data_IF_661843982370
#
_entry.id   IF_661843982370
#
_cell.length_a   1.000
_cell.length_b   1.000
_cell.length_c   1.000
_cell.angle_alpha   90.00
_cell.angle_beta   90.00
_cell.angle_gamma   90.00
#
_symmetry.space_group_name_H-M   'P 1'
#
loop_
_entity.id
_entity.type
_entity.pdbx_description
1 polymer ?
#
# COMPACT_ATOMS: atom_id res chain seq x y z
N UNK A 1 43.94 40.58 -32.06
CA UNK A 1 42.91 39.44 -32.56
C UNK A 1 43.48 38.33 -31.94
N UNK A 2 43.00 37.58 -30.93
CA UNK A 2 41.29 37.66 -30.87
C UNK A 2 40.41 37.19 -29.90
N UNK A 3 39.44 37.48 -28.90
CA UNK A 3 38.86 37.79 -27.92
C UNK A 3 38.46 35.84 -27.39
N UNK A 4 37.75 35.61 -26.25
CA UNK A 4 37.44 35.37 -24.74
C UNK A 4 36.68 34.26 -25.56
N UNK A 5 36.31 33.11 -25.24
CA UNK A 5 35.45 32.27 -24.79
C UNK A 5 35.04 31.17 -23.39
N UNK A 6 35.13 31.53 -21.99
CA UNK A 6 34.60 30.75 -21.31
C UNK A 6 33.96 29.14 -21.44
N UNK A 7 34.00 28.34 -21.06
CA UNK A 7 33.19 26.92 -20.87
C UNK A 7 31.92 27.47 -20.55
N UNK A 8 31.22 26.39 -20.90
CA UNK A 8 29.55 26.48 -20.54
C UNK A 8 29.31 26.38 -19.29
N UNK A 9 29.30 26.59 -18.53
CA UNK A 9 28.97 26.01 -16.76
C UNK A 9 27.34 25.74 -16.87
N UNK A 10 27.08 24.33 -16.71
CA UNK A 10 25.96 23.35 -16.90
C UNK A 10 25.00 23.98 -15.86
N UNK A 11 24.41 24.80 -16.10
CA UNK A 11 23.32 25.54 -15.14
C UNK A 11 22.20 24.05 -15.32
N UNK A 12 21.95 23.55 -14.21
CA UNK A 12 20.78 22.48 -13.95
C UNK A 12 19.64 23.11 -14.46
N UNK A 13 18.96 22.46 -15.32
CA UNK A 13 17.93 22.51 -15.85
C UNK A 13 16.75 22.11 -14.73
N UNK A 14 16.20 23.12 -14.37
CA UNK A 14 15.29 23.58 -13.45
C UNK A 14 13.73 22.71 -14.24
N UNK A 15 13.62 21.38 -14.37
CA UNK A 15 12.44 20.96 -14.70
C UNK A 15 11.20 21.39 -14.24
N UNK A 16 10.58 22.32 -14.70
CA UNK A 16 9.38 22.77 -14.11
C UNK A 16 8.09 21.71 -13.84
N UNK A 17 8.13 21.01 -13.03
CA UNK A 17 7.02 19.93 -12.71
C UNK A 17 5.72 20.95 -12.44
N UNK A 18 5.10 21.36 -13.72
CA UNK A 18 3.60 21.73 -13.58
C UNK A 18 3.16 20.88 -12.21
N UNK A 19 3.27 21.81 -10.99
CA UNK A 19 2.45 20.85 -9.54
C UNK A 19 1.19 20.85 -9.75
N UNK A 20 0.72 20.50 -10.52
CA UNK A 20 -0.80 19.62 -9.97
C UNK A 20 -0.85 19.07 -8.44
N UNK A 21 -1.57 19.80 -7.49
CA UNK A 21 -1.30 19.43 -6.54
C UNK A 21 -1.80 18.14 -6.09
N UNK A 22 -1.09 17.00 -6.55
CA UNK A 22 -1.60 15.63 -6.58
C UNK A 22 -1.73 15.56 -5.12
N UNK A 23 -2.69 15.12 -4.66
CA UNK A 23 -3.28 14.42 -3.10
C UNK A 23 -1.74 14.01 -2.79
N UNK A 24 -1.54 13.83 -1.65
CA UNK A 24 -0.43 13.00 -0.46
C UNK A 24 -1.01 11.40 -1.28
N UNK A 25 -0.38 10.28 -1.29
CA UNK A 25 -0.38 9.18 -1.62
C UNK A 25 -1.06 8.47 -0.02
N UNK A 26 -1.89 7.88 -0.51
CA UNK A 26 -2.59 7.09 0.74
C UNK A 26 -2.52 5.30 1.06
N UNK A 27 -1.86 5.20 1.64
CA UNK A 27 -1.38 3.75 2.08
C UNK A 27 -3.16 2.31 2.71
N UNK A 28 -3.22 1.77 2.26
CA UNK A 28 -4.09 0.91 2.91
C UNK A 28 -2.98 0.27 3.98
N UNK A 29 -3.11 -0.02 5.30
CA UNK A 29 -2.84 -0.75 6.57
C UNK A 29 -4.27 -1.83 6.64
N UNK A 30 -2.70 -3.06 6.74
CA UNK A 30 -3.89 -4.48 7.26
C UNK A 30 -2.66 -4.23 8.66
N UNK A 31 -3.84 -4.63 9.33
CA UNK A 31 -3.81 -5.13 10.84
C UNK A 31 -3.23 -6.35 11.35
N UNK A 32 -2.42 -7.00 12.18
CA UNK A 32 -2.52 -8.27 12.18
C UNK A 32 -3.54 -8.36 13.60
N UNK A 33 -4.11 -9.05 13.46
CA UNK A 33 -5.05 -9.40 14.71
C UNK A 33 -4.77 -11.73 14.93
N UNK A 34 -4.96 -11.75 16.42
CA UNK A 34 -5.21 -13.31 16.72
C UNK A 34 -5.98 -14.14 16.87
N UNK A 35 -7.18 -13.86 15.61
CA UNK A 35 -8.23 -14.94 15.60
C UNK A 35 -8.25 -15.11 14.06
N UNK A 36 -7.61 -14.56 12.90
CA UNK A 36 -7.84 -15.09 11.69
C UNK A 36 -6.47 -15.58 11.33
N UNK A 37 -6.92 -16.69 10.19
CA UNK A 37 -5.83 -17.85 9.94
C UNK A 37 -5.11 -17.02 8.73
N UNK A 38 -3.46 -16.99 8.55
CA UNK A 38 -2.60 -16.99 7.69
C UNK A 38 -3.40 -17.23 6.15
N UNK A 39 -3.75 -18.16 6.12
CA UNK A 39 -4.65 -18.76 4.92
C UNK A 39 -5.42 -17.95 4.78
N UNK A 40 -6.54 -17.58 5.31
CA UNK A 40 -7.46 -16.54 5.19
C UNK A 40 -6.92 -14.83 4.61
N UNK A 41 -6.09 -14.82 5.16
CA UNK A 41 -5.46 -13.23 4.93
C UNK A 41 -4.71 -13.32 3.40
N UNK A 42 -4.12 -14.56 3.37
CA UNK A 42 -3.41 -14.86 1.79
C UNK A 42 -4.20 -14.83 0.80
N UNK A 43 -5.75 -15.46 0.90
CA UNK A 43 -6.65 -15.52 0.10
C UNK A 43 -6.95 -14.11 -0.24
N UNK A 44 -7.68 -13.32 0.90
CA UNK A 44 -8.01 -11.60 0.67
C UNK A 44 -7.24 -10.79 -0.01
N UNK A 45 -5.84 -11.01 0.39
CA UNK A 45 -4.82 -10.16 -0.44
C UNK A 45 -4.91 -10.74 -2.03
N UNK A 46 -4.55 -11.68 -2.16
CA UNK A 46 -4.63 -12.00 -3.62
C UNK A 46 -6.40 -12.15 -4.33
N UNK A 47 -7.27 -11.97 -3.67
CA UNK A 47 -8.47 -11.75 -3.93
C UNK A 47 -8.84 -10.19 -4.37
N UNK A 48 -8.29 -9.16 -3.16
CA UNK A 48 -8.29 -7.90 -3.44
C UNK A 48 -7.15 -7.29 -4.69
N UNK A 49 -6.40 -7.72 -4.71
CA UNK A 49 -5.07 -7.14 -4.75
C UNK A 49 -4.50 -7.77 -6.66
N UNK A 50 -4.66 -8.83 -6.45
CA UNK A 50 -4.56 -9.88 -7.19
C UNK A 50 -3.27 -10.16 -7.52
N UNK A 51 -2.05 -10.07 -6.06
CA UNK A 51 -0.86 -10.22 -5.97
C UNK A 51 -0.58 -12.35 -5.97
N UNK A 52 0.73 -11.93 -6.51
CA UNK A 52 0.77 -13.42 -6.03
C UNK A 52 1.42 -13.97 -4.91
N UNK A 53 0.97 -15.39 -4.80
CA UNK A 53 0.95 -15.74 -3.51
C UNK A 53 2.27 -15.85 -2.61
N UNK A 54 3.14 -15.52 -2.64
CA UNK A 54 4.86 -15.12 -2.42
C UNK A 54 4.76 -13.17 -1.95
N UNK A 55 3.86 -12.69 -2.87
CA UNK A 55 3.63 -11.47 -2.14
C UNK A 55 2.70 -11.65 -1.37
N UNK A 56 1.73 -11.92 -1.27
CA UNK A 56 0.64 -12.46 -0.27
C UNK A 56 1.52 -12.41 1.23
N UNK A 57 2.09 -13.75 1.09
CA UNK A 57 2.31 -14.66 2.03
C UNK A 57 3.62 -13.17 3.04
N UNK A 58 4.76 -13.08 2.29
CA UNK A 58 5.81 -11.88 2.32
C UNK A 58 4.56 -10.61 3.25
N UNK A 59 3.83 -9.53 2.88
CA UNK A 59 2.71 -9.29 3.56
C UNK A 59 2.18 -9.70 5.09
N UNK A 60 1.30 -10.65 4.78
CA UNK A 60 0.93 -11.62 5.77
C UNK A 60 1.89 -11.12 7.21
N UNK A 61 3.38 -11.51 6.65
CA UNK A 61 3.91 -12.52 7.57
C UNK A 61 4.95 -10.89 8.32
N UNK A 62 4.89 -9.82 7.39
CA UNK A 62 5.15 -8.47 7.74
C UNK A 62 4.06 -8.06 8.72
N UNK A 63 2.66 -7.68 8.36
CA UNK A 63 1.97 -7.59 9.63
C UNK A 63 1.71 -8.39 10.48
N UNK A 64 2.33 -10.03 10.66
CA UNK A 64 2.40 -10.99 12.01
C UNK A 64 3.15 -10.00 12.69
N UNK A 65 4.75 -10.06 11.85
CA UNK A 65 5.86 -9.69 13.06
C UNK A 65 5.55 -8.25 13.37
N UNK A 66 5.38 -7.13 12.85
CA UNK A 66 5.38 -5.97 12.85
C UNK A 66 4.01 -5.18 13.79
N UNK A 67 2.69 -6.23 13.27
CA UNK A 67 1.59 -5.89 13.96
C UNK A 67 1.19 -5.02 12.99
N UNK A 68 1.44 -4.18 11.86
CA UNK A 68 0.73 -3.88 10.85
C UNK A 68 1.49 -3.80 9.83
N UNK A 69 1.30 -3.50 8.47
CA UNK A 69 1.77 -3.33 7.39
C UNK A 69 0.89 -2.87 6.10
N UNK A 70 2.28 -1.64 5.40
CA UNK A 70 0.96 -1.44 4.11
C UNK A 70 1.19 -2.02 2.88
N UNK A 71 0.06 -3.03 2.80
CA UNK A 71 -0.65 -3.42 1.13
C UNK A 71 -0.73 -2.53 0.16
N UNK A 72 -1.23 -1.98 0.19
CA UNK A 72 -1.18 -0.64 -1.37
C UNK A 72 -1.10 0.70 -1.20
N UNK A 73 -0.41 1.62 -1.89
CA UNK A 73 -0.32 2.34 -1.63
C UNK A 73 -0.80 3.58 -3.02
N UNK A 74 -1.67 4.59 -2.60
CA UNK A 74 -1.63 5.69 -4.12
C UNK A 74 -2.66 6.62 -4.01
N UNK A 75 -3.87 6.53 -4.84
CA UNK A 75 -4.86 7.60 -4.20
C UNK A 75 -6.03 7.07 -3.24
N UNK A 76 -6.31 8.36 -2.69
CA UNK A 76 -7.37 7.96 -1.66
C UNK A 76 -8.32 7.14 -1.87
N UNK A 77 -9.19 7.28 -2.51
CA UNK A 77 -10.46 6.51 -3.55
C UNK A 77 -10.08 5.46 -3.63
N UNK A 78 -8.97 5.22 -4.42
CA UNK A 78 -8.65 3.62 -4.17
C UNK A 78 -8.56 3.15 -2.93
N UNK A 79 -7.67 3.56 -2.61
CA UNK A 79 -7.05 3.23 -1.07
C UNK A 79 -8.90 3.07 -0.14
N UNK A 80 -9.62 3.62 -0.31
CA UNK A 80 -10.93 3.04 0.35
C UNK A 80 -11.71 1.97 -0.51
N UNK A 81 -11.42 1.74 -1.62
CA UNK A 81 -12.51 0.97 -2.32
C UNK A 81 -11.60 -0.23 -2.01
N UNK A 82 -10.29 -0.35 -2.06
CA UNK A 82 -9.92 -1.69 -1.07
C UNK A 82 -9.76 -2.00 0.01
N UNK A 83 -10.01 -1.04 1.09
CA UNK A 83 -9.99 -1.43 2.48
C UNK A 83 -11.45 -1.96 2.50
N UNK A 84 -12.60 -1.35 1.82
CA UNK A 84 -13.73 -1.53 1.86
C UNK A 84 -13.65 -3.40 1.29
N UNK A 85 -13.04 -3.42 0.25
CA UNK A 85 -13.30 -5.11 -0.49
C UNK A 85 -12.85 -6.03 0.47
N UNK A 86 -11.64 -5.33 1.63
CA UNK A 86 -10.59 -6.69 2.23
C UNK A 86 -12.15 -6.39 3.86
N UNK A 87 -12.58 -5.80 4.05
CA UNK A 87 -13.81 -5.93 4.56
C UNK A 87 -15.66 -6.51 4.72
N UNK A 88 -15.51 -6.58 2.84
CA UNK A 88 -16.51 -7.18 2.56
C UNK A 88 -16.02 -8.30 2.06
N UNK A 89 -14.55 -9.52 2.41
CA UNK A 89 -14.41 -10.22 2.64
C UNK A 89 -15.11 -11.28 3.83
N UNK A 90 -16.13 -10.51 4.61
CA UNK A 90 -16.54 -11.35 6.02
C UNK A 90 -15.01 -11.82 6.95
N UNK A 91 -15.85 -12.57 8.08
CA UNK A 91 -15.18 -13.44 8.60
C UNK A 91 -13.98 -14.65 8.14
N UNK A 92 -13.62 -14.86 8.63
CA UNK A 92 -12.56 -16.11 8.36
C UNK A 92 -13.58 -17.74 8.51
N UNK A 93 -13.69 -18.14 7.28
CA UNK A 93 -14.51 -19.45 7.41
C UNK A 93 -14.01 -20.69 8.52
N UNK A 94 -12.52 -20.70 8.37
CA UNK A 94 -11.99 -21.52 9.48
C UNK A 94 -12.11 -21.48 10.85
N UNK A 95 -12.68 -20.04 11.39
CA UNK A 95 -12.63 -19.55 12.73
C UNK A 95 -14.38 -20.35 12.63
N UNK A 96 -14.41 -21.36 14.11
CA UNK A 96 -15.75 -21.79 14.15
C UNK A 96 -16.77 -20.95 15.11
N UNK A 97 -16.24 -19.88 16.09
CA UNK A 97 -16.75 -19.09 16.99
C UNK A 97 -15.61 -17.64 16.88
N UNK A 98 -16.31 -16.70 16.33
CA UNK A 98 -15.56 -15.17 16.54
C UNK A 98 -14.77 -14.49 15.58
N UNK A 99 -14.83 -15.04 14.28
CA UNK A 99 -14.10 -14.88 13.11
C UNK A 99 -14.51 -13.32 13.07
N UNK A 100 -14.01 -12.11 13.18
CA UNK A 100 -13.83 -10.95 12.75
C UNK A 100 -13.60 -10.40 11.17
N UNK A 101 -13.96 -9.45 10.59
CA UNK A 101 -13.36 -9.08 9.07
C UNK A 101 -12.19 -8.57 9.38
N UNK A 102 -11.14 -8.83 8.82
CA UNK A 102 -9.30 -8.00 9.09
C UNK A 102 -9.50 -6.77 9.04
N UNK A 103 -8.94 -6.51 10.04
CA UNK A 103 -8.32 -5.12 10.09
C UNK A 103 -7.95 -4.30 9.10
N UNK A 104 -8.26 -3.09 8.89
CA UNK A 104 -7.39 -2.38 7.71
C UNK A 104 -8.41 -1.10 7.88
N UNK A 105 -7.04 0.11 7.92
CA UNK A 105 -7.29 1.21 8.05
C UNK A 105 -6.49 2.07 6.62
N UNK A 106 -6.60 2.99 6.60
CA UNK A 106 -6.42 4.00 5.43
C UNK A 106 -5.43 4.99 6.08
N UNK A 107 -3.88 5.00 5.85
CA UNK A 107 -3.53 6.36 6.78
C UNK A 107 -2.15 7.02 5.42
N UNK A 108 -1.99 7.99 5.48
CA UNK A 108 -1.26 8.78 4.57
C UNK A 108 0.14 8.17 4.40
N UNK A 109 0.41 8.34 3.05
CA UNK A 109 1.95 7.66 2.79
C UNK A 109 2.89 9.19 2.83
N UNK A 110 3.12 9.78 3.43
CA UNK A 110 3.83 10.38 4.04
C UNK A 110 5.26 10.71 3.24
#
# INVERSE_FOLDING_TARGET
>A
MATASPLPEVVPEQETETKTRRQPPYAVILHNDDLNTMEFVVSVLRKVFGYTVEKCVKLMLDAHQNGKTAVWIGAMEVAELKADQIRSCGSDPFVKQGGHPLGVSIEPAA
#
